data_IF_880122923496
#
_entry.id   IF_880122923496
#
_cell.length_a   1.000
_cell.length_b   1.000
_cell.length_c   1.000
_cell.angle_alpha   90.00
_cell.angle_beta   90.00
_cell.angle_gamma   90.00
#
_symmetry.space_group_name_H-M   'P 1'
#
loop_
_entity.id
_entity.type
_entity.pdbx_description
1 polymer ?
#
# COMPACT_ATOMS: atom_id res chain seq x y z
N UNK A 1 -33.06 -10.10 26.56
CA UNK A 1 -32.07 -10.61 27.41
C UNK A 1 -30.36 -10.07 26.96
N UNK A 2 -30.22 -8.82 27.37
CA UNK A 2 -29.32 -8.04 26.64
C UNK A 2 -27.90 -8.41 26.95
N UNK A 3 -26.94 -9.00 26.33
CA UNK A 3 -25.81 -9.27 26.19
C UNK A 3 -24.99 -8.60 26.98
N UNK A 4 -25.27 -7.75 27.78
CA UNK A 4 -23.71 -7.29 28.85
C UNK A 4 -22.24 -7.58 28.81
N UNK A 5 -22.02 -8.40 28.21
CA UNK A 5 -20.72 -8.78 28.34
C UNK A 5 -19.41 -8.82 27.19
N UNK A 6 -18.42 -9.32 27.73
CA UNK A 6 -16.87 -8.98 26.86
C UNK A 6 -16.97 -10.13 26.10
N UNK A 7 -17.12 -9.80 24.67
CA UNK A 7 -17.00 -10.16 23.48
C UNK A 7 -15.61 -10.08 22.62
N UNK A 8 -14.99 -11.44 22.52
CA UNK A 8 -13.51 -11.33 21.23
C UNK A 8 -13.76 -11.92 19.90
N UNK A 9 -14.20 -11.23 18.90
CA UNK A 9 -13.94 -11.41 17.44
C UNK A 9 -12.51 -11.93 17.40
N UNK A 10 -12.01 -12.31 16.41
CA UNK A 10 -11.22 -13.09 15.39
C UNK A 10 -11.60 -13.44 14.05
N UNK A 11 -10.53 -12.79 13.07
CA UNK A 11 -11.32 -12.39 11.76
C UNK A 11 -9.49 -12.99 11.80
N UNK A 12 -9.28 -14.23 11.21
CA UNK A 12 -8.08 -15.13 10.52
C UNK A 12 -7.90 -14.17 9.50
N UNK A 13 -8.48 -14.17 8.56
CA UNK A 13 -8.29 -13.45 7.33
C UNK A 13 -8.96 -11.85 6.91
N UNK A 14 -8.34 -10.84 6.70
CA UNK A 14 -9.40 -9.64 6.01
C UNK A 14 -9.88 -10.33 4.90
N UNK A 15 -10.81 -9.74 4.29
CA UNK A 15 -11.12 -10.09 2.93
C UNK A 15 -11.02 -8.43 2.25
N UNK A 16 -11.30 -8.59 1.27
CA UNK A 16 -11.15 -7.22 0.27
C UNK A 16 -10.40 -5.99 1.25
N UNK A 17 -9.30 -6.55 1.26
CA UNK A 17 -8.12 -5.39 1.22
C UNK A 17 -6.67 -5.77 0.16
N UNK A 18 -6.13 -5.23 0.11
CA UNK A 18 -4.65 -5.97 -0.59
C UNK A 18 -3.67 -6.61 0.72
N UNK A 19 -3.09 -7.36 0.36
CA UNK A 19 -2.55 -7.89 1.21
C UNK A 19 -2.70 -8.84 2.54
N UNK A 20 -2.21 -9.82 2.96
CA UNK A 20 -2.62 -10.28 4.43
C UNK A 20 -2.66 -9.87 5.51
N UNK A 21 -4.19 -10.03 6.07
CA UNK A 21 -3.71 -9.25 7.69
C UNK A 21 -5.31 -10.07 8.37
N UNK A 22 -5.00 -10.34 9.71
CA UNK A 22 -6.00 -10.40 10.92
C UNK A 22 -6.33 -9.86 11.73
N UNK A 23 -7.62 -9.73 12.49
CA UNK A 23 -8.23 -9.05 12.99
C UNK A 23 -8.73 -9.26 14.25
N UNK A 24 -8.23 -8.55 15.61
CA UNK A 24 -8.54 -8.82 16.78
C UNK A 24 -9.45 -7.90 17.38
N UNK A 25 -10.71 -8.24 18.16
CA UNK A 25 -11.38 -7.43 18.27
C UNK A 25 -11.85 -7.86 19.90
N UNK A 26 -11.87 -6.81 21.12
CA UNK A 26 -12.36 -7.09 22.27
C UNK A 26 -13.66 -5.99 22.21
N UNK A 27 -14.74 -6.58 22.48
CA UNK A 27 -16.12 -5.64 22.62
C UNK A 27 -16.51 -5.86 24.10
N UNK A 28 -16.69 -4.45 24.35
CA UNK A 28 -17.58 -3.99 25.75
C UNK A 28 -18.26 -3.55 25.54
N UNK A 29 -19.88 -4.00 26.10
CA UNK A 29 -20.98 -3.44 26.05
C UNK A 29 -21.35 -2.36 24.50
N UNK A 30 -21.10 -3.20 23.54
CA UNK A 30 -20.78 -2.60 22.32
C UNK A 30 -20.32 -1.64 21.90
N UNK A 31 -19.00 -1.08 22.56
CA UNK A 31 -17.98 -0.52 22.32
C UNK A 31 -16.91 -1.29 22.16
N UNK A 32 -15.81 -1.19 20.43
CA UNK A 32 -14.41 -1.42 20.79
C UNK A 32 -13.75 -1.27 21.62
N UNK A 33 -13.07 -1.70 22.55
CA UNK A 33 -12.37 -1.61 23.84
C UNK A 33 -11.02 -2.25 23.61
N UNK A 34 -10.52 -2.64 22.41
CA UNK A 34 -9.56 -3.05 21.64
C UNK A 34 -9.40 -3.82 20.42
N UNK A 35 -8.42 -3.56 19.44
CA UNK A 35 -8.18 -3.27 18.04
C UNK A 35 -7.03 -3.83 17.63
N UNK A 36 -6.54 -5.11 17.64
CA UNK A 36 -5.23 -5.44 16.93
C UNK A 36 -4.74 -6.06 15.64
N UNK A 37 -4.27 -5.21 14.56
CA UNK A 37 -4.37 -5.62 12.81
C UNK A 37 -2.88 -6.71 13.66
N UNK A 38 -3.00 -7.51 12.69
CA UNK A 38 -1.71 -8.81 12.38
C UNK A 38 -1.60 -8.73 10.75
N UNK A 39 -0.72 -8.26 10.31
CA UNK A 39 -0.33 -8.49 8.81
C UNK A 39 0.60 -9.43 9.02
N UNK A 40 0.21 -10.85 8.03
CA UNK A 40 1.19 -11.67 8.32
C UNK A 40 1.72 -12.14 6.80
N UNK A 41 1.28 -11.09 5.97
CA UNK A 41 1.85 -11.43 4.21
C UNK A 41 3.71 -12.15 4.50
N UNK A 42 4.46 -12.65 4.08
CA UNK A 42 5.62 -12.74 3.84
C UNK A 42 6.09 -11.34 3.44
N UNK A 43 7.59 -11.28 4.53
CA UNK A 43 8.50 -10.34 4.42
C UNK A 43 9.08 -10.90 2.48
N UNK A 44 8.98 -9.60 1.93
CA UNK A 44 9.47 -9.60 0.59
C UNK A 44 11.25 -9.24 0.35
N UNK A 45 11.37 -8.16 1.15
CA UNK A 45 12.27 -7.80 1.22
C UNK A 45 13.21 -6.77 0.22
N UNK A 46 12.22 -6.30 -0.14
CA UNK A 46 12.67 -5.31 -1.76
C UNK A 46 14.09 -4.42 -0.79
N UNK A 47 13.91 -3.96 -0.15
CA UNK A 47 15.37 -2.81 0.76
C UNK A 47 15.89 -3.67 0.40
N UNK A 48 16.61 -4.83 0.80
CA UNK A 48 17.74 -5.56 1.21
C UNK A 48 17.84 -5.74 -0.74
N UNK A 49 17.04 -6.48 -1.54
CA UNK A 49 17.19 -6.50 -3.06
C UNK A 49 17.61 -5.46 -3.54
N UNK A 50 17.17 -4.44 -3.55
CA UNK A 50 17.49 -2.72 -4.03
C UNK A 50 19.29 -2.72 -3.74
N UNK A 51 20.33 -3.23 -2.58
CA UNK A 51 21.32 -3.08 -2.36
C UNK A 51 21.79 -3.61 -3.20
N UNK A 52 22.91 -2.64 -3.88
CA UNK A 52 23.92 -3.29 -4.80
C UNK A 52 23.53 -3.07 -6.34
N UNK A 53 22.23 -3.03 -6.93
CA UNK A 53 21.33 -2.24 -7.95
C UNK A 53 21.45 -1.15 -8.38
N UNK A 54 21.63 -1.05 -9.80
CA UNK A 54 22.30 0.35 -10.85
C UNK A 54 21.26 1.00 -10.43
N UNK A 55 20.74 2.10 -10.50
CA UNK A 55 19.99 3.02 -10.51
C UNK A 55 18.91 3.41 -11.24
N UNK A 56 19.55 2.07 -12.76
CA UNK A 56 18.32 2.74 -13.76
C UNK A 56 17.03 1.60 -12.67
N UNK A 57 17.45 0.21 -12.43
CA UNK A 57 16.55 -0.89 -11.81
C UNK A 57 15.33 -0.28 -11.14
N UNK A 58 15.44 0.18 -10.16
CA UNK A 58 14.70 0.89 -9.62
C UNK A 58 13.01 0.96 -9.28
N UNK A 59 12.74 1.53 -10.27
CA UNK A 59 11.79 2.15 -10.96
C UNK A 59 10.86 0.33 -11.19
N UNK A 60 11.62 -0.05 -11.88
CA UNK A 60 10.87 -2.06 -12.58
C UNK A 60 10.93 -2.39 -11.30
N UNK A 61 11.71 -2.56 -9.86
CA UNK A 61 11.60 -3.32 -9.09
C UNK A 61 10.55 -2.70 -7.98
N UNK A 62 10.14 -1.48 -7.63
CA UNK A 62 9.36 -0.89 -6.48
C UNK A 62 8.17 -1.00 -7.09
N UNK A 63 7.98 -0.95 -8.35
CA UNK A 63 6.64 -1.07 -8.91
C UNK A 63 6.11 -2.54 -8.52
N UNK A 64 6.79 -3.61 -8.19
CA UNK A 64 5.93 -4.80 -7.90
C UNK A 64 5.96 -4.98 -6.06
N UNK A 65 6.65 -4.22 -5.66
CA UNK A 65 5.64 -4.14 -3.89
C UNK A 65 4.30 -3.88 -3.40
N UNK A 66 3.26 -3.27 -4.83
CA UNK A 66 2.56 -3.50 -4.59
C UNK A 66 1.49 -3.58 -6.53
N UNK A 67 0.67 -4.70 -6.65
CA UNK A 67 0.04 -4.98 -7.63
C UNK A 67 -0.97 -3.65 -8.17
N UNK A 68 -1.75 -3.02 -7.51
CA UNK A 68 -2.90 -1.87 -7.12
C UNK A 68 -2.01 -0.70 -7.72
N UNK A 69 -1.41 -0.04 -6.83
CA UNK A 69 -0.12 0.94 -7.02
C UNK A 69 0.70 1.09 -7.67
N UNK A 70 1.16 0.22 -8.45
CA UNK A 70 2.83 0.47 -9.18
C UNK A 70 3.04 1.44 -9.59
N UNK A 71 2.43 2.29 -10.24
CA UNK A 71 2.85 3.92 -10.68
C UNK A 71 3.31 4.89 -9.34
N UNK A 72 2.44 4.72 -8.62
CA UNK A 72 3.08 5.47 -6.99
C UNK A 72 4.34 5.01 -6.77
N UNK A 73 4.89 3.57 -6.31
CA UNK A 73 6.08 3.25 -6.78
C UNK A 73 6.98 3.73 -7.59
N UNK A 74 6.97 3.33 -8.97
CA UNK A 74 7.58 3.98 -9.86
C UNK A 74 7.94 5.19 -10.07
N UNK A 75 6.99 6.38 -9.83
CA UNK A 75 7.03 7.68 -9.82
C UNK A 75 8.07 8.40 -8.29
N UNK A 76 7.76 7.48 -7.26
CA UNK A 76 8.61 7.63 -6.17
C UNK A 76 10.28 7.19 -6.33
N UNK A 77 10.13 6.26 -6.82
CA UNK A 77 11.81 5.66 -7.03
C UNK A 77 12.07 6.72 -8.32
N UNK A 78 11.75 7.19 -9.06
CA UNK A 78 12.20 7.62 -10.07
C UNK A 78 12.48 9.11 -9.75
N UNK A 79 11.55 9.81 -8.96
CA UNK A 79 11.76 11.34 -7.66
C UNK A 79 13.14 11.13 -6.99
N UNK A 80 13.15 9.61 -6.26
CA UNK A 80 14.65 9.94 -5.59
C UNK A 80 15.69 9.33 -6.23
N UNK A 81 15.82 8.98 -7.19
CA UNK A 81 17.08 8.85 -8.33
C UNK A 81 17.27 10.74 -8.75
N UNK A 82 16.16 11.05 -9.18
CA UNK A 82 16.42 12.84 -9.69
C UNK A 82 16.99 13.36 -8.56
N UNK A 83 16.39 13.42 -7.65
CA UNK A 83 17.21 14.26 -6.20
C UNK A 83 18.40 14.22 -6.10
N UNK A 84 18.69 12.27 -6.05
CA UNK A 84 20.41 12.09 -6.04
C UNK A 84 20.99 12.45 -7.01
N UNK A 85 20.63 12.65 -7.91
CA UNK A 85 21.64 13.28 -9.18
C UNK A 85 21.42 14.61 -9.31
N UNK A 86 20.36 15.15 -8.87
CA UNK A 86 20.52 16.84 -8.74
C UNK A 86 19.68 17.15 -9.95
N UNK A 87 19.04 16.20 -10.64
CA UNK A 87 18.22 16.97 -11.94
C UNK A 87 16.83 16.79 -11.49
N UNK A 88 16.05 17.68 -12.36
CA UNK A 88 14.53 18.71 -12.17
C UNK A 88 13.85 18.25 -13.63
N UNK A 89 12.95 17.72 -13.10
CA UNK A 89 12.49 17.21 -14.31
C UNK A 89 10.95 18.37 -14.47
N UNK A 90 10.81 18.64 -15.64
CA UNK A 90 9.52 19.96 -15.44
C UNK A 90 8.90 19.94 -16.87
N UNK A 91 8.00 20.52 -17.01
CA UNK A 91 7.59 20.90 -18.04
C UNK A 91 6.39 19.81 -18.84
N UNK A 92 6.75 19.60 -20.17
CA UNK A 92 5.50 18.50 -20.79
C UNK A 92 5.47 17.25 -19.66
N UNK A 93 6.74 16.66 -19.73
CA UNK A 93 7.42 15.36 -18.87
C UNK A 93 7.18 15.42 -17.58
N UNK A 94 6.69 16.42 -17.01
CA UNK A 94 6.33 16.48 -15.42
C UNK A 94 5.01 16.14 -15.53
N UNK A 95 4.22 16.87 -16.53
CA UNK A 95 2.30 16.29 -17.10
C UNK A 95 2.26 15.38 -17.33
N UNK A 96 2.80 14.67 -17.94
CA UNK A 96 2.62 13.29 -19.02
C UNK A 96 2.20 12.69 -17.28
N UNK A 97 3.73 12.85 -16.23
CA UNK A 97 3.97 12.05 -15.48
C UNK A 97 2.84 11.90 -14.27
N UNK A 98 2.42 13.52 -14.08
CA UNK A 98 1.32 13.66 -13.11
C UNK A 98 0.18 13.01 -14.06
N UNK A 99 -0.40 13.02 -15.17
CA UNK A 99 -1.86 12.35 -16.36
C UNK A 99 -1.45 10.99 -15.74
N UNK A 100 -0.36 10.05 -16.03
CA UNK A 100 -0.17 8.80 -15.60
C UNK A 100 -0.85 8.78 -14.23
N UNK A 101 0.18 9.23 -13.24
CA UNK A 101 -0.57 8.84 -11.37
C UNK A 101 -2.15 9.41 -11.35
N UNK A 102 -2.40 10.59 -11.77
CA UNK A 102 -4.00 10.75 -11.68
C UNK A 102 -4.82 9.46 -12.08
N UNK A 103 -4.39 8.91 -13.44
CA UNK A 103 -4.99 7.67 -14.38
C UNK A 103 -4.91 6.23 -12.79
N UNK A 104 -3.58 5.86 -12.36
CA UNK A 104 -3.75 5.06 -10.89
C UNK A 104 -4.77 5.40 -10.33
N UNK A 105 -4.91 6.85 -9.95
CA UNK A 105 -5.41 7.33 -8.81
C UNK A 105 -6.88 7.02 -8.91
N UNK A 106 -7.45 7.40 -10.10
CA UNK A 106 -9.24 7.36 -10.33
C UNK A 106 -8.95 5.94 -10.26
N UNK A 107 -8.28 5.03 -11.23
CA UNK A 107 -8.35 3.24 -11.17
C UNK A 107 -8.54 3.13 -9.93
N UNK A 108 -7.32 2.99 -8.85
CA UNK A 108 -7.46 2.54 -7.53
C UNK A 108 -8.38 2.92 -7.04
N UNK A 109 -8.85 4.03 -6.75
CA UNK A 109 -10.25 4.82 -6.04
C UNK A 109 -11.59 4.13 -6.75
N UNK A 110 -11.48 3.70 -7.82
CA UNK A 110 -13.25 3.25 -8.30
C UNK A 110 -12.99 1.45 -7.65
N UNK A 111 -11.51 0.71 -8.02
CA UNK A 111 -11.50 -0.46 -7.47
C UNK A 111 -11.77 -0.67 -6.20
N UNK A 112 -11.40 0.04 -5.08
CA UNK A 112 -11.76 0.40 -3.89
C UNK A 112 -13.22 0.75 -3.19
N UNK A 113 -13.86 1.21 -4.43
CA UNK A 113 -15.46 1.91 -3.75
C UNK A 113 -16.25 0.49 -4.54
N UNK A 114 -15.99 0.00 -5.68
CA UNK A 114 -16.82 -0.78 -6.44
C UNK A 114 -16.39 -2.26 -5.79
N UNK A 115 -14.84 -2.35 -5.63
CA UNK A 115 -14.58 -4.17 -5.31
C UNK A 115 -13.85 -4.62 -4.53
N UNK A 116 -13.64 -3.85 -3.52
CA UNK A 116 -13.04 -3.36 -2.12
C UNK A 116 -14.52 -3.19 -0.87
#
# INVERSE_FOLDING_TARGET
MSHRGTRVLRLDALARVEGEAALHLRVQEETVTEARLRIYEPPRFFEAFLIGRGHTEPPDITARICGICPVAYQMSACQAIENACGVTVDGPLAELRRLLYCGEWIESHTLHIYLL
#
